data_IF_741140481121
#
_entry.id   IF_741140481121
#
_cell.length_a   1.000
_cell.length_b   1.000
_cell.length_c   1.000
_cell.angle_alpha   90.00
_cell.angle_beta   90.00
_cell.angle_gamma   90.00
#
_symmetry.space_group_name_H-M   'P 1'
#
loop_
_entity.id
_entity.type
_entity.pdbx_description
1 polymer ?
#
# COMPACT_ATOMS: atom_id res chain seq x y z
N UNK A 1 -33.50 56.81 5.36
CA UNK A 1 -32.67 57.65 4.36
C UNK A 1 -31.62 57.42 3.68
N UNK A 2 -31.89 56.82 2.68
CA UNK A 2 -31.45 57.60 1.30
C UNK A 2 -30.09 57.31 1.05
N UNK A 3 -29.40 56.71 0.46
CA UNK A 3 -30.05 56.77 -1.07
C UNK A 3 -28.63 55.64 -1.91
N UNK A 4 -29.59 53.90 -2.60
CA UNK A 4 -29.49 53.32 -3.71
C UNK A 4 -28.94 54.46 -5.04
N UNK A 5 -28.10 53.84 -5.99
CA UNK A 5 -27.95 53.89 -7.15
C UNK A 5 -27.04 52.72 -7.99
N UNK A 6 -27.33 51.90 -8.20
CA UNK A 6 -27.97 50.93 -9.50
C UNK A 6 -27.81 51.64 -10.93
N UNK A 7 -27.37 51.63 -11.52
CA UNK A 7 -27.44 51.11 -13.36
C UNK A 7 -26.44 50.58 -14.11
N UNK A 8 -26.85 49.52 -14.72
CA UNK A 8 -25.96 49.09 -16.21
C UNK A 8 -25.82 48.97 -17.17
N UNK A 9 -25.61 48.32 -17.87
CA UNK A 9 -25.15 47.81 -19.38
C UNK A 9 -23.71 48.66 -20.07
N UNK A 10 -23.32 48.16 -21.46
CA UNK A 10 -24.35 47.21 -22.29
C UNK A 10 -23.55 46.39 -23.27
N UNK A 11 -23.66 45.40 -23.53
CA UNK A 11 -22.87 44.82 -25.16
C UNK A 11 -23.02 45.85 -25.93
N UNK A 12 -21.98 45.65 -26.73
CA UNK A 12 -21.16 45.98 -28.03
C UNK A 12 -21.07 45.01 -28.86
N UNK A 13 -22.04 44.85 -30.09
CA UNK A 13 -22.28 44.13 -31.03
C UNK A 13 -22.11 45.07 -31.70
N UNK A 14 -21.92 44.69 -33.13
CA UNK A 14 -21.69 45.49 -35.02
C UNK A 14 -21.28 46.80 -35.24
N UNK A 15 -20.55 47.41 -35.74
CA UNK A 15 -20.77 47.68 -37.53
C UNK A 15 -19.10 47.17 -38.26
N UNK A 16 -19.00 46.51 -39.36
CA UNK A 16 -19.26 46.50 -40.60
C UNK A 16 -17.96 47.73 -41.06
N UNK A 17 -17.18 47.20 -42.01
CA UNK A 17 -16.52 48.16 -42.88
C UNK A 17 -16.38 46.43 -44.07
N UNK A 18 -17.44 46.78 -45.07
CA UNK A 18 -17.33 46.20 -46.16
C UNK A 18 -15.96 46.23 -47.07
N UNK A 19 -15.08 45.59 -47.62
CA UNK A 19 -14.42 45.51 -48.63
C UNK A 19 -14.40 44.96 -49.78
N UNK A 20 -15.29 45.76 -51.04
CA UNK A 20 -15.51 44.73 -51.94
C UNK A 20 -14.37 44.54 -53.00
N UNK A 21 -13.64 43.28 -53.83
CA UNK A 21 -12.77 43.47 -54.97
C UNK A 21 -13.67 43.07 -55.85
N UNK A 22 -14.09 43.07 -56.69
CA UNK A 22 -14.48 42.45 -57.84
C UNK A 22 -13.67 42.32 -58.75
N UNK A 23 -13.54 40.83 -59.47
CA UNK A 23 -12.92 40.82 -60.68
C UNK A 23 -13.42 39.52 -61.84
N UNK A 24 -13.54 41.04 -62.45
CA UNK A 24 -14.95 40.73 -63.71
C UNK A 24 -13.94 39.60 -64.80
N UNK A 25 -14.37 38.73 -65.10
CA UNK A 25 -14.16 37.69 -66.21
C UNK A 25 -13.92 38.37 -67.70
N UNK A 26 -12.75 38.14 -68.28
CA UNK A 26 -12.93 38.94 -69.71
C UNK A 26 -12.81 37.64 -70.47
N UNK A 27 -13.42 37.67 -72.19
CA UNK A 27 -13.69 36.52 -73.15
C UNK A 27 -13.20 35.15 -73.29
N UNK A 28 -13.72 34.32 -73.61
CA UNK A 28 -13.20 33.45 -74.74
C UNK A 28 -12.85 33.96 -76.31
N UNK A 29 -11.60 33.68 -76.94
CA UNK A 29 -11.29 33.58 -77.89
C UNK A 29 -11.11 31.98 -78.87
N UNK A 30 -12.27 31.75 -79.75
CA UNK A 30 -12.08 30.37 -80.52
C UNK A 30 -11.07 30.37 -81.53
N UNK A 31 -9.89 29.40 -81.37
CA UNK A 31 -9.36 29.74 -82.71
C UNK A 31 -9.21 27.82 -83.03
N UNK A 32 -9.10 27.69 -84.83
CA UNK A 32 -9.40 26.12 -84.84
C UNK A 32 -8.17 24.87 -84.81
N UNK A 33 -8.30 24.07 -84.80
CA UNK A 33 -7.56 22.83 -84.99
C UNK A 33 -6.77 22.70 -86.55
N UNK A 34 -5.52 22.16 -86.19
CA UNK A 34 -5.18 21.64 -87.59
C UNK A 34 -5.14 20.13 -87.32
N UNK A 35 -5.50 19.42 -88.74
CA UNK A 35 -6.03 18.21 -89.23
C UNK A 35 -4.69 16.93 -88.50
N UNK A 36 -5.09 15.67 -88.23
CA UNK A 36 -4.51 14.31 -88.36
C UNK A 36 -2.99 13.90 -88.73
N UNK A 37 -2.20 13.34 -87.58
CA UNK A 37 -1.34 12.20 -88.37
C UNK A 37 -1.47 10.54 -87.64
N UNK A 38 -1.75 9.86 -88.39
CA UNK A 38 -1.94 8.57 -87.60
C UNK A 38 -0.34 8.14 -87.56
N UNK A 39 0.01 7.61 -86.28
CA UNK A 39 0.82 6.71 -86.01
C UNK A 39 0.20 5.07 -85.93
N UNK A 40 0.80 4.28 -86.52
CA UNK A 40 0.65 2.31 -86.68
C UNK A 40 0.68 1.93 -85.21
N UNK A 41 -0.32 1.12 -85.57
CA UNK A 41 -0.42 -0.13 -84.07
C UNK A 41 0.92 -0.95 -84.06
N UNK A 42 1.19 -0.96 -82.79
CA UNK A 42 2.06 -1.99 -82.56
C UNK A 42 1.39 -3.06 -82.18
N UNK A 43 1.93 -4.72 -82.35
CA UNK A 43 1.58 -5.89 -82.53
C UNK A 43 0.99 -5.96 -81.20
N UNK A 44 0.13 -7.10 -81.22
CA UNK A 44 -1.38 -7.75 -80.51
C UNK A 44 -0.48 -8.29 -79.91
N UNK A 45 -0.13 -8.29 -78.23
CA UNK A 45 0.08 -9.34 -77.25
C UNK A 45 -1.09 -10.21 -76.53
N UNK A 46 -0.63 -11.20 -76.80
CA UNK A 46 -1.69 -12.40 -76.46
C UNK A 46 -2.05 -12.26 -75.10
N UNK A 47 -3.19 -11.91 -74.80
CA UNK A 47 -3.74 -11.85 -73.37
C UNK A 47 -3.78 -13.18 -72.68
N UNK A 48 -3.14 -13.20 -71.46
CA UNK A 48 -3.12 -14.15 -70.61
C UNK A 48 -4.59 -14.04 -70.00
N UNK A 49 -4.92 -15.55 -69.44
CA UNK A 49 -5.86 -15.78 -68.75
C UNK A 49 -6.01 -14.82 -67.47
N UNK A 50 -7.12 -14.50 -67.45
CA UNK A 50 -7.47 -13.65 -66.14
C UNK A 50 -7.27 -14.67 -64.69
N UNK A 51 -6.44 -14.47 -64.28
CA UNK A 51 -6.72 -14.83 -62.61
C UNK A 51 -8.08 -14.41 -61.62
N UNK A 52 -8.48 -15.57 -61.18
CA UNK A 52 -9.75 -15.13 -60.02
C UNK A 52 -9.17 -14.21 -59.09
N UNK A 53 -9.84 -13.48 -58.57
CA UNK A 53 -9.16 -13.08 -56.89
C UNK A 53 -9.21 -14.16 -55.75
N UNK A 54 -8.20 -14.35 -55.00
CA UNK A 54 -8.38 -15.58 -54.09
C UNK A 54 -9.24 -14.22 -52.87
N UNK A 55 -10.38 -15.65 -52.15
CA UNK A 55 -10.97 -14.88 -50.94
C UNK A 55 -10.31 -14.19 -50.01
N UNK A 56 -10.52 -12.66 -49.66
CA UNK A 56 -9.87 -12.08 -48.81
C UNK A 56 -9.88 -12.83 -47.33
N UNK A 57 -8.81 -13.09 -46.56
CA UNK A 57 -8.73 -14.24 -45.47
C UNK A 57 -9.72 -12.95 -44.58
N UNK A 58 -10.69 -13.67 -43.79
CA UNK A 58 -11.59 -13.29 -42.68
C UNK A 58 -10.61 -12.80 -41.63
N UNK A 59 -11.25 -11.43 -41.18
CA UNK A 59 -9.61 -10.88 -40.04
C UNK A 59 -10.26 -11.77 -38.84
N UNK A 60 -8.97 -12.72 -38.51
CA UNK A 60 -8.69 -13.17 -37.31
C UNK A 60 -9.22 -12.48 -36.15
N UNK A 61 -10.35 -12.91 -35.33
CA UNK A 61 -10.67 -12.21 -34.06
C UNK A 61 -9.47 -11.81 -33.04
N UNK A 62 -10.41 -10.49 -32.84
CA UNK A 62 -8.50 -9.74 -31.91
C UNK A 62 -8.75 -10.44 -30.73
N UNK A 63 -7.72 -11.22 -30.40
CA UNK A 63 -7.26 -11.70 -29.09
C UNK A 63 -8.43 -11.47 -28.04
N UNK A 64 -9.32 -11.74 -27.08
CA UNK A 64 -10.12 -11.16 -26.26
C UNK A 64 -8.59 -10.58 -25.08
N UNK A 65 -9.13 -8.55 -24.90
CA UNK A 65 -7.92 -8.69 -23.42
C UNK A 65 -7.47 -9.10 -22.91
N UNK A 66 -6.37 -9.46 -22.58
CA UNK A 66 -6.16 -10.42 -21.32
C UNK A 66 -6.57 -9.44 -19.87
N UNK A 67 -6.84 -10.34 -18.98
CA UNK A 67 -7.53 -9.51 -17.53
C UNK A 67 -6.61 -9.10 -17.22
N UNK A 68 -6.51 -7.83 -16.62
CA UNK A 68 -5.44 -7.33 -15.91
C UNK A 68 -5.77 -7.45 -14.21
N UNK A 69 -4.75 -8.48 -13.91
CA UNK A 69 -4.79 -8.69 -12.70
C UNK A 69 -3.48 -7.80 -11.97
N UNK A 70 -3.67 -7.56 -10.61
CA UNK A 70 -2.85 -7.09 -9.82
C UNK A 70 -2.84 -7.88 -7.98
N UNK A 71 -1.73 -7.88 -7.92
CA UNK A 71 -1.85 -7.98 -6.18
C UNK A 71 -0.86 -7.46 -5.15
N UNK A 72 -1.24 -7.04 -4.19
CA UNK A 72 -0.73 -6.28 -3.47
C UNK A 72 -0.70 -6.97 -1.47
N UNK A 73 0.43 -7.19 -1.32
CA UNK A 73 1.32 -7.99 0.10
C UNK A 73 0.72 -6.93 1.00
N UNK A 74 0.44 -7.34 2.15
CA UNK A 74 0.18 -7.33 3.63
C UNK A 74 1.34 -7.62 4.91
N UNK A 75 1.91 -7.07 5.42
CA UNK A 75 2.39 -7.93 6.39
C UNK A 75 2.31 -7.07 7.86
N UNK A 76 2.42 -7.99 8.77
CA UNK A 76 2.14 -7.85 10.16
C UNK A 76 3.12 -6.56 10.71
N UNK A 77 2.91 -6.16 12.07
CA UNK A 77 3.86 -4.92 12.88
C UNK A 77 5.33 -5.69 12.88
N UNK A 78 5.50 -4.41 11.95
CA UNK A 78 7.40 -4.72 12.56
C UNK A 78 7.81 -3.34 13.73
N UNK A 79 8.00 -4.26 15.26
CA UNK A 79 7.94 -3.29 15.98
C UNK A 79 9.68 -3.84 16.69
N UNK A 80 10.73 -2.78 16.20
CA UNK A 80 11.87 -3.22 16.44
C UNK A 80 12.61 -2.66 17.97
N UNK A 81 12.42 -4.01 18.68
CA UNK A 81 12.59 -3.90 19.99
C UNK A 81 14.21 -3.71 20.35
N UNK A 82 14.82 -3.44 21.71
CA UNK A 82 15.95 -3.47 22.05
C UNK A 82 16.81 -4.96 21.73
N UNK A 83 16.58 -6.26 21.90
CA UNK A 83 17.29 -7.04 21.28
C UNK A 83 17.12 -7.36 19.46
N UNK A 84 16.12 -7.09 18.82
CA UNK A 84 16.73 -6.73 18.09
C UNK A 84 17.36 -5.51 17.39
N UNK A 85 18.17 -4.42 17.70
CA UNK A 85 18.61 -3.60 17.75
C UNK A 85 20.18 -4.28 18.44
N UNK A 86 20.18 -4.85 19.31
CA UNK A 86 21.41 -5.09 19.71
C UNK A 86 22.24 -6.36 19.10
N UNK A 87 21.45 -7.38 18.14
CA UNK A 87 21.78 -8.46 17.45
C UNK A 87 21.87 -8.26 15.95
N UNK A 88 21.43 -6.86 16.04
CA UNK A 88 21.46 -6.39 14.34
C UNK A 88 22.95 -5.58 14.19
N UNK A 89 23.83 -5.54 15.23
CA UNK A 89 24.43 -4.60 15.43
C UNK A 89 25.84 -5.87 15.09
N UNK A 90 26.82 -4.87 13.96
CA UNK A 90 27.63 -5.60 13.60
C UNK A 90 29.14 -5.09 14.39
N UNK A 91 30.32 -5.71 14.11
CA UNK A 91 31.21 -5.36 14.89
C UNK A 91 32.07 -3.71 14.35
N UNK A 92 31.93 -3.55 13.43
CA UNK A 92 32.25 -2.13 12.80
C UNK A 92 31.16 -1.16 13.33
N UNK A 93 30.03 -1.43 14.18
CA UNK A 93 29.20 -0.86 14.67
C UNK A 93 28.12 -0.18 13.79
N UNK A 94 27.67 -1.11 12.66
CA UNK A 94 26.20 -1.13 11.03
C UNK A 94 25.95 -1.74 12.09
N UNK A 95 24.46 -1.53 11.26
CA UNK A 95 23.23 -2.49 11.79
C UNK A 95 22.48 -3.16 10.74
N UNK A 96 22.89 -4.88 10.37
CA UNK A 96 22.00 -5.38 9.57
C UNK A 96 20.89 -5.95 9.79
N UNK A 97 19.59 -6.03 9.50
CA UNK A 97 18.19 -6.24 9.71
C UNK A 97 17.82 -7.44 8.33
N UNK A 98 18.89 -7.37 7.04
CA UNK A 98 18.75 -8.60 5.91
C UNK A 98 17.94 -9.91 6.46
N UNK A 99 18.32 -10.37 7.47
CA UNK A 99 18.37 -11.69 7.82
C UNK A 99 16.83 -11.70 8.54
N UNK A 100 16.40 -10.65 8.95
CA UNK A 100 14.93 -10.69 9.40
C UNK A 100 13.43 -10.68 8.28
N UNK A 101 14.15 -10.43 6.92
CA UNK A 101 13.45 -10.74 5.72
C UNK A 101 13.42 -11.60 4.67
N UNK A 102 14.73 -12.32 4.66
CA UNK A 102 15.45 -13.23 3.87
C UNK A 102 14.66 -14.55 3.36
N UNK A 103 13.86 -15.12 4.27
CA UNK A 103 13.06 -16.23 4.19
C UNK A 103 11.30 -15.79 3.32
N UNK A 104 11.22 -14.71 3.09
CA UNK A 104 10.08 -14.13 2.17
C UNK A 104 10.54 -13.01 1.38
N UNK A 105 11.76 -13.45 0.80
CA UNK A 105 12.26 -12.24 -0.13
C UNK A 105 11.51 -12.88 -1.95
N UNK A 106 11.64 -14.66 -1.67
CA UNK A 106 10.92 -15.07 -3.03
C UNK A 106 9.22 -14.46 -3.22
N UNK A 107 8.39 -14.44 -2.31
CA UNK A 107 7.14 -14.51 -1.68
C UNK A 107 6.88 -13.04 -2.12
N UNK A 108 7.93 -11.88 -1.72
CA UNK A 108 7.87 -11.14 -2.21
C UNK A 108 8.59 -10.19 -3.52
N UNK A 109 8.76 -11.18 -4.03
CA UNK A 109 9.20 -10.75 -5.94
C UNK A 109 8.13 -11.23 -6.35
N UNK A 110 7.21 -12.38 -5.93
CA UNK A 110 5.97 -12.55 -6.67
C UNK A 110 4.44 -11.69 -6.38
N UNK A 111 4.70 -10.64 -5.54
CA UNK A 111 3.90 -9.95 -4.99
C UNK A 111 4.41 -8.77 -5.87
N UNK A 112 2.75 -8.14 -6.15
CA UNK A 112 3.05 -6.73 -7.34
C UNK A 112 3.57 -5.25 -6.24
N UNK A 113 3.39 -5.59 -5.32
CA UNK A 113 3.33 -4.88 -4.40
C UNK A 113 3.50 -5.35 -2.55
N UNK A 114 3.82 -4.70 -2.03
CA UNK A 114 4.16 -5.03 -0.91
C UNK A 114 4.12 -3.79 0.08
N UNK A 115 2.90 -4.22 1.23
CA UNK A 115 2.74 -2.70 2.44
C UNK A 115 2.67 -3.21 3.91
N UNK A 116 3.41 -2.73 4.74
CA UNK A 116 3.95 -2.65 6.20
C UNK A 116 3.48 -1.86 7.03
N UNK A 117 3.03 -2.26 8.47
CA UNK A 117 3.24 -1.16 9.08
C UNK A 117 4.39 -0.90 9.94
N UNK A 118 5.24 -0.20 9.95
CA UNK A 118 6.47 0.10 11.32
C UNK A 118 6.14 1.08 12.21
N UNK A 119 5.95 -0.02 13.18
CA UNK A 119 5.39 0.62 14.83
C UNK A 119 6.46 1.02 15.56
N UNK A 120 7.19 2.31 15.28
CA UNK A 120 8.24 2.86 16.16
C UNK A 120 8.94 4.34 15.17
N UNK A 121 9.92 4.67 15.13
CA UNK A 121 10.63 6.08 15.11
C UNK A 121 12.15 5.25 14.24
N UNK A 122 12.43 5.65 13.29
CA UNK A 122 13.56 6.49 12.66
C UNK A 122 14.30 7.55 13.21
N UNK A 123 14.86 8.03 14.04
CA UNK A 123 15.00 9.40 14.56
C UNK A 123 16.52 9.43 14.72
N UNK A 124 17.25 8.45 14.20
CA UNK A 124 18.62 8.81 14.19
C UNK A 124 19.73 7.96 15.55
N UNK A 125 20.63 8.21 15.65
CA UNK A 125 21.66 7.53 16.32
C UNK A 125 21.38 8.75 17.93
N UNK A 126 21.72 9.60 17.56
CA UNK A 126 21.23 10.74 18.80
C UNK A 126 20.40 11.01 19.43
N UNK A 127 19.29 10.14 18.62
CA UNK A 127 18.12 9.99 19.71
C UNK A 127 17.74 9.01 20.20
N UNK A 128 18.84 8.06 20.09
CA UNK A 128 18.68 6.54 21.46
C UNK A 128 17.72 5.48 20.32
N UNK A 129 18.68 4.49 20.54
CA UNK A 129 17.70 3.50 19.86
C UNK A 129 16.73 2.64 20.75
N UNK A 130 15.72 1.41 20.33
CA UNK A 130 15.38 0.90 21.55
C UNK A 130 16.11 0.44 22.44
N UNK A 131 16.02 1.02 23.96
CA UNK A 131 16.56 0.42 25.16
C UNK A 131 15.45 -0.95 25.75
N UNK A 132 15.89 -1.26 27.02
CA UNK A 132 14.91 -2.13 27.45
C UNK A 132 13.61 -1.18 28.18
N UNK A 133 12.56 -2.16 28.31
CA UNK A 133 11.39 -0.99 28.97
C UNK A 133 11.92 -0.62 30.22
N UNK A 134 11.70 0.90 30.24
CA UNK A 134 12.00 1.31 31.78
C UNK A 134 11.27 0.91 32.67
N UNK A 135 11.88 0.60 33.86
CA UNK A 135 10.80 0.27 35.31
C UNK A 135 11.06 1.24 35.65
N UNK A 136 9.76 1.61 36.37
CA UNK A 136 9.53 2.46 37.23
C UNK A 136 9.91 3.02 38.20
N UNK A 137 10.34 3.91 38.79
CA UNK A 137 11.73 5.08 39.40
C UNK A 137 10.97 4.70 41.03
N UNK A 138 11.74 4.34 42.24
CA UNK A 138 11.49 4.28 43.49
C UNK A 138 10.33 5.01 43.72
N UNK A 139 9.77 4.53 44.50
CA UNK A 139 8.39 5.75 45.39
C UNK A 139 8.90 6.84 45.88
N UNK A 140 9.08 7.75 46.21
CA UNK A 140 9.01 9.15 46.69
C UNK A 140 7.83 9.79 47.47
N UNK A 141 8.59 10.52 48.69
CA UNK A 141 7.41 11.62 49.35
C UNK A 141 6.57 12.11 48.67
N UNK A 142 7.27 12.70 47.42
CA UNK A 142 6.58 13.34 46.25
C UNK A 142 5.35 12.65 45.30
N UNK A 143 6.05 11.34 45.18
CA UNK A 143 5.14 10.71 44.12
C UNK A 143 5.44 8.96 44.77
N UNK A 144 4.45 8.71 45.83
CA UNK A 144 4.58 7.89 46.49
C UNK A 144 4.05 6.42 45.56
N UNK A 145 3.25 6.32 44.42
CA UNK A 145 3.60 5.39 43.39
C UNK A 145 3.43 5.77 42.09
N UNK A 146 4.96 6.03 41.83
CA UNK A 146 5.50 6.23 40.71
C UNK A 146 5.25 5.47 39.53
N UNK A 147 4.49 5.76 38.36
CA UNK A 147 3.86 5.08 37.01
C UNK A 147 4.80 4.46 36.47
N UNK A 148 5.24 3.02 35.96
CA UNK A 148 5.91 2.53 35.01
C UNK A 148 5.85 3.62 33.37
N UNK A 149 6.89 3.63 33.19
CA UNK A 149 7.23 4.88 31.99
C UNK A 149 6.74 3.78 30.85
N UNK A 150 6.48 4.31 29.84
CA UNK A 150 5.92 3.71 28.54
C UNK A 150 7.40 3.39 27.81
N UNK A 151 7.12 2.37 26.91
CA UNK A 151 8.51 1.80 26.23
C UNK A 151 8.12 2.20 25.35
N UNK A 152 9.34 3.00 24.16
CA UNK A 152 9.50 3.74 23.51
C UNK A 152 10.52 3.05 22.46
N UNK A 153 10.15 2.92 21.06
CA UNK A 153 11.02 2.35 19.99
C UNK A 153 11.71 3.19 19.21
N UNK A 154 12.89 2.86 18.84
CA UNK A 154 13.58 3.83 17.80
C UNK A 154 14.51 2.92 16.95
N UNK A 155 14.36 2.74 15.83
CA UNK A 155 15.08 1.56 15.23
C UNK A 155 16.56 1.99 14.07
N UNK A 156 17.55 1.88 14.00
CA UNK A 156 18.62 2.31 13.15
C UNK A 156 18.11 2.28 12.04
N UNK A 157 18.69 3.46 10.98
CA UNK A 157 18.28 3.66 9.56
C UNK A 157 18.19 2.90 8.41
N UNK A 158 19.36 1.66 9.01
CA UNK A 158 19.54 0.29 7.67
C UNK A 158 18.12 -0.50 7.76
N UNK A 159 17.19 -0.43 8.73
CA UNK A 159 15.83 -1.20 8.87
C UNK A 159 15.12 -0.26 7.48
N UNK A 160 15.36 0.70 7.47
CA UNK A 160 14.80 1.07 5.96
C UNK A 160 14.86 0.38 4.75
N UNK A 161 16.35 0.18 4.79
CA UNK A 161 17.25 -0.48 3.78
C UNK A 161 17.35 -1.51 3.16
N UNK A 162 17.03 -2.42 4.22
CA UNK A 162 16.53 -4.04 4.83
C UNK A 162 15.08 -3.91 4.12
N UNK A 163 14.60 -3.23 4.53
CA UNK A 163 12.66 -3.27 3.99
C UNK A 163 12.86 -2.79 2.33
N UNK A 164 13.62 -2.25 1.80
CA UNK A 164 13.80 -1.52 0.60
C UNK A 164 13.98 -2.82 -0.22
N UNK A 165 15.26 -3.52 0.44
CA UNK A 165 16.12 -4.30 -0.54
C UNK A 165 15.06 -5.85 -0.15
N UNK A 166 14.04 -6.22 0.76
CA UNK A 166 13.57 -7.11 0.65
C UNK A 166 12.21 -7.19 -0.72
N UNK A 167 11.86 -5.58 -1.28
CA UNK A 167 10.73 -5.65 -1.96
C UNK A 167 9.38 -4.94 -0.94
N UNK A 168 9.95 -4.01 -0.01
CA UNK A 168 8.55 -3.68 0.52
C UNK A 168 8.54 -2.25 -0.56
N UNK A 169 7.59 -1.77 -0.88
CA UNK A 169 7.36 -0.83 -1.34
C UNK A 169 6.53 0.73 -0.62
N UNK A 170 6.14 0.20 0.12
CA UNK A 170 5.27 1.34 1.22
C UNK A 170 4.67 0.89 2.86
N UNK A 171 5.36 2.11 3.36
CA UNK A 171 5.51 1.33 4.63
C UNK A 171 4.20 2.55 5.27
N UNK A 172 3.35 2.22 5.95
CA UNK A 172 2.21 3.12 7.00
C UNK A 172 3.32 3.13 8.37
N UNK A 173 2.84 4.51 9.11
CA UNK A 173 3.98 5.24 9.69
C UNK A 173 2.50 5.70 11.00
N UNK A 174 1.72 5.29 10.18
CA UNK A 174 0.23 6.04 11.48
C UNK A 174 0.04 4.78 12.69
N UNK A 175 0.62 4.83 13.66
CA UNK A 175 0.82 4.11 14.45
C UNK A 175 1.09 4.33 15.77
N UNK A 176 0.80 3.97 17.07
CA UNK A 176 0.62 4.30 18.57
C UNK A 176 1.72 4.91 18.85
N UNK A 177 3.12 4.26 18.44
CA UNK A 177 4.15 4.73 18.92
C UNK A 177 5.31 5.38 17.29
N UNK A 178 4.55 5.82 16.46
CA UNK A 178 4.61 7.15 15.66
C UNK A 178 5.85 8.34 16.46
N UNK A 179 5.38 8.38 17.55
CA UNK A 179 5.97 10.17 18.46
C UNK A 179 6.47 9.54 19.30
N UNK A 180 7.63 8.16 19.24
CA UNK A 180 7.94 7.84 20.35
C UNK A 180 9.76 8.63 20.69
N UNK A 181 10.27 9.34 19.33
CA UNK A 181 11.11 10.60 19.39
C UNK A 181 10.54 11.86 19.01
N UNK A 182 8.89 12.31 19.60
CA UNK A 182 8.63 13.19 19.46
C UNK A 182 8.07 13.71 17.66
N UNK A 183 7.84 14.68 17.65
CA UNK A 183 7.35 15.43 16.24
C UNK A 183 8.80 15.42 15.20
N UNK A 184 9.97 15.54 15.57
CA UNK A 184 11.28 15.42 14.88
C UNK A 184 11.60 14.30 14.73
N UNK A 185 11.21 12.97 15.43
CA UNK A 185 11.10 11.94 15.25
C UNK A 185 10.30 11.03 14.06
N UNK A 186 9.52 11.33 14.00
CA UNK A 186 7.81 11.33 13.26
C UNK A 186 8.73 12.27 11.84
N UNK A 187 9.03 13.26 11.38
CA UNK A 187 9.55 13.55 10.19
C UNK A 187 10.39 13.25 9.80
N UNK A 188 11.71 12.77 11.07
CA UNK A 188 12.83 12.24 10.29
C UNK A 188 12.87 10.47 9.55
N UNK A 189 11.68 10.22 10.39
CA UNK A 189 11.28 8.59 10.29
C UNK A 189 10.63 8.73 8.91
N UNK A 190 9.95 9.66 8.75
CA UNK A 190 9.34 9.82 7.14
C UNK A 190 10.23 10.23 6.11
N UNK A 191 11.17 10.94 6.34
CA UNK A 191 12.17 11.14 5.56
C UNK A 191 13.09 10.10 5.38
N UNK A 192 13.45 9.18 6.26
CA UNK A 192 14.42 8.34 6.58
C UNK A 192 13.94 7.22 5.31
N UNK A 193 12.51 7.05 5.18
CA UNK A 193 11.74 6.06 4.93
C UNK A 193 12.25 6.61 2.98
N UNK A 194 11.80 7.68 2.78
CA UNK A 194 11.93 8.41 1.51
C UNK A 194 13.53 8.25 1.01
N UNK A 195 14.54 8.48 1.54
CA UNK A 195 15.65 8.07 1.35
C UNK A 195 15.96 7.15 0.61
N UNK A 196 15.63 5.72 1.39
CA UNK A 196 15.49 4.41 1.24
C UNK A 196 14.66 3.98 -0.52
N UNK A 197 13.85 4.99 -0.58
CA UNK A 197 12.92 4.38 -1.47
C UNK A 197 11.58 4.29 -1.48
N UNK A 198 11.17 3.83 -0.03
CA UNK A 198 10.11 3.60 0.20
C UNK A 198 9.12 4.59 0.28
N UNK A 199 7.56 4.15 -0.68
CA UNK A 199 6.53 5.18 0.34
C UNK A 199 6.02 4.97 1.48
N UNK A 200 5.63 6.21 1.91
CA UNK A 200 5.02 6.30 3.29
C UNK A 200 3.71 6.88 3.64
N UNK A 201 3.00 6.14 4.34
CA UNK A 201 1.28 6.76 4.61
C UNK A 201 1.28 6.97 5.85
N UNK A 202 1.00 7.82 6.91
CA UNK A 202 0.53 8.15 7.79
C UNK A 202 0.91 9.36 9.02
N UNK A 203 2.44 9.15 7.97
CA UNK A 203 3.18 10.94 8.71
C UNK A 203 3.02 12.02 7.92
N UNK A 204 2.85 13.32 7.94
CA UNK A 204 3.18 14.42 7.09
C UNK A 204 3.72 15.44 7.64
N UNK A 205 4.37 16.30 6.79
CA UNK A 205 5.05 17.54 6.91
C UNK A 205 4.06 18.90 6.65
N UNK A 206 3.25 18.32 5.88
CA UNK A 206 2.37 19.54 6.03
C UNK A 206 0.76 19.33 5.35
N UNK A 207 -0.34 19.93 5.38
CA UNK A 207 -0.90 19.83 4.79
C UNK A 207 -1.27 19.23 3.32
N UNK A 208 -0.60 19.93 2.37
CA UNK A 208 -0.37 19.32 1.00
C UNK A 208 0.34 18.01 0.98
N UNK A 209 1.15 17.88 1.90
CA UNK A 209 1.90 16.54 2.06
C UNK A 209 0.62 15.34 2.45
N UNK A 210 -0.27 15.71 3.77
CA UNK A 210 -1.63 14.40 3.77
C UNK A 210 -2.33 14.29 2.64
N UNK A 211 -2.64 15.42 1.93
CA UNK A 211 -3.09 15.19 0.57
C UNK A 211 -2.50 14.74 -0.76
N UNK A 212 -1.48 14.39 -0.57
CA UNK A 212 -0.89 14.01 -1.93
C UNK A 212 -0.98 12.53 -1.67
N UNK A 213 -1.47 11.91 -3.03
CA UNK A 213 -1.86 10.53 -2.59
C UNK A 213 -0.81 9.59 -2.76
N UNK A 214 -0.52 8.31 -2.02
CA UNK A 214 0.27 7.19 -1.88
C UNK A 214 -0.01 6.06 -2.84
N UNK A 215 0.23 6.08 -4.08
CA UNK A 215 -0.55 5.66 -5.28
C UNK A 215 0.71 4.24 -5.73
N UNK A 216 0.32 2.63 -5.22
CA UNK A 216 0.95 1.97 -6.43
C UNK A 216 0.58 1.47 -7.00
N UNK A 217 1.71 1.60 -8.87
CA UNK A 217 1.09 1.02 -10.10
C UNK A 217 1.80 -0.62 -10.13
N UNK A 218 0.41 -1.29 -10.00
CA UNK A 218 0.74 -2.94 -10.26
C UNK A 218 0.10 -3.48 -11.56
N UNK A 219 0.95 -3.68 -12.63
CA UNK A 219 0.11 -4.40 -14.16
C UNK A 219 -0.87 -3.35 -14.74
N UNK A 220 -0.31 -2.04 -14.26
CA UNK A 220 -1.41 -1.05 -14.88
C UNK A 220 -2.83 -0.51 -14.06
N UNK A 221 -2.67 -1.82 -13.09
CA UNK A 221 -3.67 -0.96 -12.01
C UNK A 221 -3.48 -0.14 -11.06
N UNK A 222 -3.57 1.22 -10.49
CA UNK A 222 -3.14 2.18 -9.49
C UNK A 222 -4.38 2.11 -8.07
N UNK A 223 -3.47 1.37 -7.47
CA UNK A 223 -3.80 1.23 -5.81
C UNK A 223 -3.43 2.44 -5.07
N UNK A 224 -4.53 3.09 -4.54
CA UNK A 224 -4.35 4.52 -3.84
C UNK A 224 -4.27 3.66 -2.30
N UNK A 225 -3.16 4.12 -1.18
CA UNK A 225 -3.39 3.64 -0.08
C UNK A 225 -3.19 4.82 1.11
N UNK A 226 -4.39 4.99 2.03
CA UNK A 226 -4.14 6.07 3.10
C UNK A 226 -4.54 4.97 4.62
N UNK A 227 -3.43 5.48 4.99
CA UNK A 227 -3.09 4.98 6.52
C UNK A 227 -3.62 5.85 7.77
N UNK A 228 -4.07 5.09 8.83
CA UNK A 228 -4.45 6.14 10.13
C UNK A 228 -4.39 5.47 11.05
N UNK A 229 -4.09 5.87 12.29
CA UNK A 229 -4.23 5.31 13.45
C UNK A 229 -5.24 5.62 14.59
N UNK A 230 -5.69 5.19 15.69
CA UNK A 230 -6.63 5.47 16.64
C UNK A 230 -5.89 6.00 17.72
N UNK A 231 -4.88 6.16 18.02
CA UNK A 231 -4.29 6.75 19.34
C UNK A 231 -2.81 7.11 18.53
N UNK A 232 -2.07 7.83 19.48
CA UNK A 232 -0.61 8.17 19.89
C UNK A 232 -0.12 8.63 20.87
N UNK A 233 -0.41 7.17 21.92
CA UNK A 233 -0.02 6.87 23.25
C UNK A 233 0.08 7.67 23.93
N UNK A 234 -1.33 9.01 23.63
CA UNK A 234 -1.79 10.08 23.95
C UNK A 234 -0.19 11.01 23.98
N UNK A 235 0.73 11.43 23.16
CA UNK A 235 1.65 11.84 22.71
C UNK A 235 1.53 13.28 21.71
N UNK A 236 0.00 13.68 21.26
CA UNK A 236 -0.70 14.56 20.66
C UNK A 236 -0.32 16.27 21.36
N UNK A 237 0.39 16.24 22.06
CA UNK A 237 0.93 17.49 22.88
C UNK A 237 2.41 17.89 22.52
N UNK A 238 3.10 16.74 22.19
CA UNK A 238 4.34 16.49 21.54
C UNK A 238 4.47 17.01 19.94
N UNK A 239 3.11 17.43 19.04
CA UNK A 239 3.01 17.86 17.65
C UNK A 239 2.29 19.34 18.03
N UNK A 240 4.05 20.06 17.41
CA UNK A 240 3.57 21.99 17.40
C UNK A 240 1.58 21.97 16.87
N UNK A 241 1.30 23.16 17.64
CA UNK A 241 -0.03 23.14 17.33
C UNK A 241 -0.95 23.04 15.91
N UNK A 242 0.60 24.30 15.39
CA UNK A 242 0.22 24.26 14.02
C UNK A 242 0.37 23.23 13.33
N UNK A 243 0.66 22.06 13.35
CA UNK A 243 0.80 20.88 12.75
C UNK A 243 0.08 19.54 13.04
N UNK A 244 -0.59 19.82 14.14
CA UNK A 244 -1.36 18.70 14.79
C UNK A 244 -2.73 18.92 13.65
N UNK A 245 -3.30 19.48 12.80
CA UNK A 245 -4.10 18.93 12.19
C UNK A 245 -3.55 17.77 10.83
N UNK A 246 -2.63 18.26 10.84
CA UNK A 246 -1.92 17.19 9.52
C UNK A 246 -0.91 16.20 9.69
N UNK A 247 -0.30 16.06 10.77
CA UNK A 247 0.98 15.29 11.73
C UNK A 247 0.50 14.39 11.24
N UNK A 248 -0.13 13.19 11.61
CA UNK A 248 -0.97 12.04 11.52
C UNK A 248 -2.02 12.26 11.29
N UNK A 249 -2.24 11.07 10.45
CA UNK A 249 -3.79 10.79 10.20
C UNK A 249 -4.69 10.06 10.92
N UNK A 250 -5.86 10.36 11.97
CA UNK A 250 -6.33 9.96 12.92
C UNK A 250 -7.63 9.11 12.40
N UNK A 251 -7.82 8.19 12.72
CA UNK A 251 -9.42 7.20 12.75
C UNK A 251 -10.63 8.05 13.23
N UNK A 252 -10.29 9.03 14.28
CA UNK A 252 -11.13 10.18 14.99
C UNK A 252 -11.39 11.32 14.19
N UNK A 253 -10.67 11.40 13.30
CA UNK A 253 -10.71 12.91 12.34
C UNK A 253 -11.65 12.24 10.53
N UNK A 254 -12.90 11.58 11.00
CA UNK A 254 -13.26 11.06 9.29
C UNK A 254 -13.84 11.65 8.36
N UNK A 255 -14.33 13.65 8.58
CA UNK A 255 -13.78 13.83 7.39
C UNK A 255 -12.74 14.10 7.39
N UNK A 256 -11.40 14.42 7.67
CA UNK A 256 -10.26 14.32 6.87
C UNK A 256 -9.91 13.39 6.23
N UNK A 257 -10.05 11.62 6.73
CA UNK A 257 -9.78 10.44 5.99
C UNK A 257 -10.70 10.34 4.94
N UNK A 258 -11.98 10.96 5.52
CA UNK A 258 -12.74 10.78 3.67
C UNK A 258 -12.09 11.92 2.56
N UNK A 259 -11.74 12.99 2.86
CA UNK A 259 -11.07 13.89 2.21
C UNK A 259 -9.38 13.13 1.17
N UNK A 260 -9.10 12.50 2.58
CA UNK A 260 -7.48 11.66 2.13
C UNK A 260 -8.06 10.87 1.17
N UNK A 261 -8.98 9.33 1.26
CA UNK A 261 -9.27 8.57 0.08
C UNK A 261 -10.20 9.58 -0.94
N UNK A 262 -10.31 10.34 -1.10
CA UNK A 262 -11.14 11.05 -2.14
C UNK A 262 -9.77 11.60 -2.88
N UNK A 263 -8.64 12.30 -2.61
CA UNK A 263 -8.10 12.97 -2.87
C UNK A 263 -7.26 11.52 -3.58
N UNK A 264 -7.26 10.54 -3.52
CA UNK A 264 -6.49 9.09 -3.94
C UNK A 264 -7.36 8.82 -5.35
N UNK A 265 -8.50 8.93 -5.36
CA UNK A 265 -9.51 8.83 -6.25
C UNK A 265 -9.31 9.74 -7.25
N UNK A 266 -9.18 11.24 -6.44
CA UNK A 266 -9.19 12.77 -7.70
C UNK A 266 -7.45 11.81 -8.70
N UNK A 267 -6.64 11.59 -7.95
CA UNK A 267 -5.35 11.33 -8.83
C UNK A 267 -5.80 10.12 -9.79
N UNK A 268 -6.96 9.16 -9.58
CA UNK A 268 -7.07 8.20 -10.68
C UNK A 268 -6.75 6.88 -9.62
N UNK A 269 -6.72 6.56 -8.72
CA UNK A 269 -6.53 5.53 -8.00
C UNK A 269 -7.81 4.53 -8.23
N UNK A 270 -7.91 3.49 -8.39
CA UNK A 270 -8.95 2.70 -8.96
C UNK A 270 -9.77 1.73 -7.97
N UNK A 271 -8.59 1.38 -7.04
CA UNK A 271 -8.93 0.53 -6.10
C UNK A 271 -7.83 1.46 -4.72
N UNK A 272 -8.83 1.53 -3.63
CA UNK A 272 -8.40 2.50 -2.69
C UNK A 272 -8.13 1.25 -0.99
N UNK A 273 -6.98 1.20 -0.67
CA UNK A 273 -6.90 0.60 0.65
C UNK A 273 -6.41 1.52 1.57
N UNK A 274 -7.50 1.17 2.99
CA UNK A 274 -7.24 1.47 4.03
C UNK A 274 -6.67 1.04 5.40
N UNK A 275 -4.92 1.54 5.26
CA UNK A 275 -4.40 0.76 6.15
C UNK A 275 -3.84 1.27 7.40
N UNK A 276 -4.66 0.58 8.60
CA UNK A 276 -5.40 1.01 9.41
C UNK A 276 -4.77 0.76 11.16
N UNK A 277 -4.72 1.73 11.98
CA UNK A 277 -3.72 0.97 13.36
C UNK A 277 -4.42 1.32 14.60
N UNK A 278 -5.08 -0.17 15.15
CA UNK A 278 -6.71 -0.03 16.18
C UNK A 278 -6.80 -1.14 16.49
N UNK A 279 -8.07 -0.59 17.24
CA UNK A 279 -8.29 -2.58 17.83
C UNK A 279 -7.46 -2.05 19.74
N UNK A 280 -7.50 -3.47 20.42
CA UNK A 280 -6.75 -3.18 21.75
C UNK A 280 -6.13 -4.76 21.98
N UNK A 281 -4.60 -4.41 22.10
CA UNK A 281 -3.28 -5.67 22.37
C UNK A 281 -4.53 -6.57 22.55
N UNK A 282 -3.42 -7.76 22.08
CA UNK A 282 -3.19 -9.01 22.53
C UNK A 282 -4.82 -9.77 22.50
N UNK A 283 -5.67 -8.57 21.90
CA UNK A 283 -7.20 -9.28 21.63
C UNK A 283 -7.29 -10.00 20.31
N UNK A 284 -7.71 -11.27 20.58
CA UNK A 284 -7.35 -12.31 19.26
C UNK A 284 -8.96 -12.02 18.42
N UNK A 285 -10.34 -11.41 19.19
CA UNK A 285 -11.39 -10.87 18.22
C UNK A 285 -11.48 -9.05 18.10
N UNK A 286 -11.83 -9.09 17.01
CA UNK A 286 -11.98 -7.70 16.82
C UNK A 286 -13.44 -7.07 17.46
N UNK A 287 -13.22 -6.08 17.90
CA UNK A 287 -14.16 -5.61 18.49
C UNK A 287 -15.36 -4.87 17.86
N UNK A 288 -16.05 -3.99 18.38
CA UNK A 288 -17.35 -3.23 18.26
C UNK A 288 -16.84 -2.08 17.17
N UNK A 289 -15.58 -1.77 17.81
CA UNK A 289 -15.51 -0.03 17.31
C UNK A 289 -14.79 -0.64 15.99
N UNK A 290 -14.01 -1.67 15.96
CA UNK A 290 -13.00 -1.82 15.00
C UNK A 290 -14.25 -2.23 13.51
N UNK A 291 -14.74 -3.00 13.93
CA UNK A 291 -16.16 -3.55 12.83
C UNK A 291 -16.94 -2.27 12.40
N UNK A 292 -17.50 -1.04 13.29
CA UNK A 292 -18.14 -0.13 12.98
C UNK A 292 -16.85 0.86 12.20
N UNK A 293 -16.11 1.39 12.46
CA UNK A 293 -14.91 2.27 11.81
C UNK A 293 -14.18 1.60 10.27
N UNK A 294 -14.83 0.44 10.43
CA UNK A 294 -13.95 -0.22 9.01
C UNK A 294 -15.44 0.00 8.02
N UNK A 295 -16.59 -0.22 8.54
CA UNK A 295 -18.26 0.03 7.62
C UNK A 295 -17.99 1.55 7.19
N UNK A 296 -17.41 2.15 8.07
CA UNK A 296 -17.07 3.90 7.99
C UNK A 296 -16.35 4.11 6.95
N UNK A 297 -15.13 3.71 6.85
CA UNK A 297 -13.97 3.96 5.79
C UNK A 297 -14.46 3.47 4.21
N UNK A 298 -15.17 2.19 4.25
CA UNK A 298 -15.83 1.70 3.27
C UNK A 298 -16.77 2.63 2.26
N UNK A 299 -17.93 3.00 3.54
CA UNK A 299 -19.16 3.80 3.08
C UNK A 299 -17.94 5.54 2.61
N UNK A 300 -17.05 5.77 3.23
CA UNK A 300 -16.14 7.15 2.74
C UNK A 300 -14.90 6.83 0.92
N UNK A 301 -15.00 5.48 0.52
CA UNK A 301 -14.73 5.24 -0.41
C UNK A 301 -13.87 4.17 -0.20
N UNK A 302 -13.06 3.68 0.86
CA UNK A 302 -12.27 2.69 1.12
C UNK A 302 -12.52 1.60 -0.18
N UNK A 303 -11.97 0.36 -0.89
CA UNK A 303 -12.03 -0.44 -1.09
C UNK A 303 -11.43 -2.01 -0.81
N UNK A 304 -11.16 -1.92 0.18
CA UNK A 304 -10.84 -2.37 1.64
C UNK A 304 -9.95 -2.15 2.89
N UNK A 305 -9.80 -3.03 4.02
CA UNK A 305 -9.15 -2.25 4.85
C UNK A 305 -8.41 -3.16 5.71
N UNK A 306 -7.12 -2.64 5.61
CA UNK A 306 -6.59 -3.88 6.24
C UNK A 306 -5.51 -3.16 8.01
N UNK A 307 -6.16 -3.69 9.06
CA UNK A 307 -5.83 -3.92 10.41
C UNK A 307 -4.83 -3.94 11.10
N UNK A 308 -3.74 -3.31 11.89
CA UNK A 308 -3.11 -3.53 12.58
C UNK A 308 -3.17 -3.59 14.11
N UNK A 309 -1.68 -3.21 15.04
CA UNK A 309 -1.53 -2.59 16.60
C UNK A 309 -2.27 -4.09 17.50
N UNK A 310 -3.12 -4.62 17.31
CA UNK A 310 -3.52 -6.27 18.41
C UNK A 310 -2.01 -6.93 18.69
N UNK A 311 -1.22 -6.62 17.68
CA UNK A 311 0.23 -7.76 18.18
C UNK A 311 -0.01 -9.66 18.05
N UNK A 312 -1.17 -9.69 17.86
CA UNK A 312 -1.94 -10.97 17.30
C UNK A 312 -2.88 -10.79 16.13
N UNK A 313 -2.88 -12.36 15.19
CA UNK A 313 -4.05 -12.09 14.08
C UNK A 313 -5.13 -12.05 14.42
N UNK A 314 -6.04 -11.30 13.64
CA UNK A 314 -7.45 -11.68 14.26
C UNK A 314 -8.38 -11.94 12.66
N UNK A 315 -9.66 -12.36 12.83
CA UNK A 315 -10.29 -12.65 11.58
C UNK A 315 -10.02 -11.80 10.16
N UNK A 316 -10.44 -12.64 9.76
CA UNK A 316 -10.81 -11.72 8.13
C UNK A 316 -12.00 -11.85 7.61
N UNK A 317 -12.81 -10.64 7.39
CA UNK A 317 -14.40 -10.74 7.42
C UNK A 317 -14.50 -10.10 5.76
N UNK A 318 -15.55 -10.47 5.16
CA UNK A 318 -16.12 -9.27 3.61
C UNK A 318 -17.36 -9.04 4.44
N UNK A 319 -17.30 -7.04 4.13
CA UNK A 319 -18.31 -6.91 5.13
C UNK A 319 -19.38 -6.11 3.65
N UNK A 320 -20.26 -5.94 4.46
CA UNK A 320 -21.26 -4.97 3.13
C UNK A 320 -21.32 -3.40 3.73
N UNK A 321 -21.18 -2.52 2.93
CA UNK A 321 -21.18 -1.27 3.37
C UNK A 321 -21.96 -0.55 2.84
N UNK A 322 -22.98 0.87 2.78
CA UNK A 322 -23.32 1.46 1.75
C UNK A 322 -22.01 2.88 1.57
N UNK A 323 -22.42 2.93 0.29
CA UNK A 323 -21.67 3.91 -0.93
C UNK A 323 -22.07 4.67 -1.85
N UNK A 324 -22.51 5.94 -1.38
CA UNK A 324 -23.23 6.73 -2.35
C UNK A 324 -24.71 6.22 -2.79
N UNK A 325 -25.40 5.26 -1.91
CA UNK A 325 -26.52 4.51 -2.34
C UNK A 325 -26.32 2.94 -2.93
N UNK A 326 -25.36 2.64 -2.77
CA UNK A 326 -24.86 1.32 -3.53
C UNK A 326 -24.27 0.22 -2.29
N UNK A 327 -24.69 -0.69 -2.21
CA UNK A 327 -24.00 -1.53 -1.65
C UNK A 327 -22.92 -2.12 -2.02
N UNK A 328 -21.74 -1.98 -1.10
CA UNK A 328 -20.32 -2.09 -1.63
C UNK A 328 -20.11 -3.69 -0.56
N UNK A 329 -19.67 -4.11 -1.18
CA UNK A 329 -18.64 -5.51 -0.38
C UNK A 329 -17.20 -5.32 -0.49
N UNK A 330 -16.85 -5.39 0.57
CA UNK A 330 -14.96 -5.28 0.85
C UNK A 330 -14.71 -6.14 1.98
N UNK A 331 -13.43 -6.30 1.63
CA UNK A 331 -12.53 -7.33 2.78
C UNK A 331 -12.05 -6.64 3.51
N UNK A 332 -12.08 -6.98 4.84
CA UNK A 332 -11.73 -6.19 5.82
C UNK A 332 -11.03 -7.35 6.93
N UNK A 333 -9.25 -6.69 6.75
CA UNK A 333 -8.87 -7.99 7.51
C UNK A 333 -7.86 -7.56 8.75
N UNK A 334 -8.86 -7.70 10.24
CA UNK A 334 -8.69 -6.55 11.28
C UNK A 334 -7.37 -6.56 12.03
N UNK A 335 -6.34 -7.60 11.78
CA UNK A 335 -5.52 -7.75 12.62
C UNK A 335 -4.24 -8.66 11.88
N UNK A 336 -3.30 -8.28 11.40
CA UNK A 336 -2.01 -9.47 10.88
C UNK A 336 -1.46 -9.90 11.76
N UNK A 337 -0.99 -9.50 12.86
CA UNK A 337 -0.43 -9.67 13.55
C UNK A 337 0.71 -9.74 13.38
N UNK A 338 2.31 -10.00 14.08
CA UNK A 338 3.29 -9.61 14.01
C UNK A 338 4.22 -10.05 12.69
N UNK A 339 5.03 -9.06 12.72
CA UNK A 339 6.27 -9.51 11.08
C UNK A 339 7.53 -10.09 11.39
N UNK A 340 7.66 -8.91 12.42
CA UNK A 340 9.07 -8.84 13.61
C UNK A 340 9.02 -8.05 14.59
N UNK A 341 9.29 -9.22 15.69
CA UNK A 341 8.79 -8.47 16.58
C UNK A 341 9.75 -9.33 17.96
N UNK A 342 9.66 -8.71 19.21
CA UNK A 342 10.15 -9.63 20.34
C UNK A 342 9.53 -9.69 21.46
N UNK A 343 7.94 -9.72 21.22
CA UNK A 343 7.31 -9.14 22.28
C UNK A 343 6.80 -11.09 22.70
N UNK A 344 6.78 -10.76 23.88
CA UNK A 344 6.78 -12.29 24.66
C UNK A 344 5.07 -12.70 25.45
N UNK A 345 4.30 -11.54 25.31
CA UNK A 345 3.43 -12.53 25.00
C UNK A 345 2.38 -13.59 24.73
N UNK A 346 1.65 -14.25 24.83
CA UNK A 346 0.99 -15.70 23.89
C UNK A 346 0.67 -14.82 22.89
N UNK A 347 0.86 -15.99 21.74
CA UNK A 347 0.72 -15.45 20.35
C UNK A 347 0.90 -14.45 19.62
N UNK A 348 1.87 -13.72 20.32
CA UNK A 348 2.24 -12.54 19.51
C UNK A 348 3.62 -12.50 18.34
N UNK A 349 3.92 -13.80 18.56
CA UNK A 349 5.01 -14.62 18.24
C UNK A 349 4.58 -14.73 16.74
N UNK A 350 2.67 -14.94 16.55
CA UNK A 350 1.98 -15.23 15.04
C UNK A 350 1.85 -13.54 14.19
N UNK A 351 1.98 -13.75 12.74
CA UNK A 351 1.50 -13.08 12.06
C UNK A 351 0.82 -13.80 10.84
N UNK A 352 0.86 -12.84 9.96
CA UNK A 352 0.18 -13.64 8.32
C UNK A 352 0.70 -12.19 7.88
N UNK A 353 1.29 -12.97 6.52
CA UNK A 353 1.68 -12.36 5.34
C UNK A 353 0.47 -12.03 4.61
N UNK A 354 -0.32 -11.65 4.08
CA UNK A 354 -1.82 -11.59 3.59
C UNK A 354 -1.59 -11.21 2.04
N UNK A 355 -2.75 -11.41 0.88
CA UNK A 355 -2.91 -11.17 -0.07
C UNK A 355 -3.60 -10.38 -0.64
N UNK A 356 -4.15 -9.09 -1.45
CA UNK A 356 -5.42 -8.80 -2.13
C UNK A 356 -5.17 -8.98 -3.76
N UNK A 357 -6.30 -10.17 -4.26
CA UNK A 357 -6.27 -9.90 -5.64
C UNK A 357 -6.74 -9.18 -6.54
N UNK A 358 -6.73 -8.49 -7.56
CA UNK A 358 -7.45 -7.70 -7.87
C UNK A 358 -7.62 -7.96 -9.57
N UNK A 359 -8.73 -7.94 -9.89
CA UNK A 359 -8.78 -8.20 -11.52
C UNK A 359 -9.93 -6.77 -11.68
N UNK A 360 -8.78 -6.22 -13.18
CA UNK A 360 -10.00 -5.10 -13.72
C UNK A 360 -11.40 -6.38 -14.50
N UNK A 361 -12.33 -5.95 -14.12
CA UNK A 361 -13.62 -6.58 -14.78
C UNK A 361 -13.74 -5.51 -16.30
N UNK A 362 -15.04 -6.25 -16.61
CA UNK A 362 -14.92 -6.36 -18.57
C UNK A 362 -15.30 -4.75 -18.87
N UNK A 363 -15.63 -4.02 -17.97
CA UNK A 363 -16.54 -2.88 -17.55
C UNK A 363 -15.62 -1.79 -17.25
N UNK A 364 -14.46 -2.13 -17.06
CA UNK A 364 -13.28 -1.30 -16.59
C UNK A 364 -13.01 -1.41 -14.75
N UNK A 365 -14.18 -1.84 -13.87
CA UNK A 365 -13.93 -1.35 -12.76
C UNK A 365 -13.01 -2.30 -11.99
N UNK A 366 -12.35 -2.10 -10.98
CA UNK A 366 -11.59 -3.10 -10.42
C UNK A 366 -11.59 -3.79 -9.07
N UNK A 367 -12.00 -4.59 -9.03
CA UNK A 367 -12.61 -5.80 -7.54
C UNK A 367 -11.58 -5.94 -7.12
N UNK A 368 -11.23 -6.79 -5.29
CA UNK A 368 -11.13 -7.74 -4.69
C UNK A 368 -11.60 -8.29 -5.04
N UNK A 369 -11.37 -9.65 -5.75
CA UNK A 369 -11.94 -11.52 -6.02
C UNK A 369 -11.36 -11.84 -4.66
N UNK A 370 -10.28 -12.19 -4.40
CA UNK A 370 -9.71 -13.01 -3.14
C UNK A 370 -8.91 -12.65 -2.19
N UNK A 371 -8.67 -12.91 -0.68
CA UNK A 371 -7.95 -12.77 -0.06
C UNK A 371 -7.23 -14.01 0.44
N UNK A 372 -5.62 -13.56 0.60
CA UNK A 372 -5.07 -14.83 0.60
C UNK A 372 -3.83 -14.74 1.53
N UNK A 373 -3.72 -15.41 2.55
CA UNK A 373 -3.00 -15.48 3.40
C UNK A 373 -2.03 -16.47 3.41
N UNK A 374 -0.53 -16.04 4.15
CA UNK A 374 0.34 -17.07 4.80
C UNK A 374 0.43 -17.03 6.34
N UNK A 375 0.10 -18.29 6.68
CA UNK A 375 0.62 -18.10 8.30
C UNK A 375 2.35 -17.49 8.58
N UNK A 376 2.67 -16.39 9.46
CA UNK A 376 4.56 -16.01 9.60
C UNK A 376 4.54 -16.45 10.89
N UNK A 377 5.82 -17.12 11.31
CA UNK A 377 6.37 -16.58 12.42
C UNK A 377 7.32 -15.83 13.16
N UNK A 378 7.01 -15.32 14.22
CA UNK A 378 8.54 -14.21 14.20
C UNK A 378 9.60 -15.25 14.94
N UNK A 379 10.43 -15.80 14.34
CA UNK A 379 11.55 -17.12 14.97
C UNK A 379 12.20 -16.05 15.73
N UNK A 380 13.01 -16.88 16.90
CA UNK A 380 14.10 -16.40 16.96
C UNK A 380 15.22 -17.41 17.16
N UNK A 381 16.16 -17.05 16.02
CA UNK A 381 17.26 -18.34 16.18
C UNK A 381 18.73 -17.94 16.62
N UNK A 382 19.31 -19.16 18.03
CA UNK A 382 20.59 -18.27 18.39
C UNK A 382 21.48 -18.19 16.92
N UNK A 383 22.50 -17.66 16.44
CA UNK A 383 23.62 -17.62 15.79
C UNK A 383 24.46 -18.62 16.38
N UNK A 384 25.94 -18.82 15.76
CA UNK A 384 27.12 -19.40 16.51
C UNK A 384 27.56 -18.22 17.10
N UNK A 385 27.97 -17.25 16.58
CA UNK A 385 28.49 -16.06 17.57
C UNK A 385 27.49 -15.85 18.80
N UNK A 386 26.46 -16.05 19.16
CA UNK A 386 26.10 -16.36 20.17
C UNK A 386 24.90 -15.19 20.22
N UNK A 387 24.84 -14.34 19.00
CA UNK A 387 23.25 -13.28 18.29
C UNK A 387 21.91 -13.98 18.65
N UNK A 388 21.03 -13.56 18.77
CA UNK A 388 19.69 -14.12 18.42
C UNK A 388 19.36 -13.10 16.91
N UNK A 389 19.42 -13.85 15.73
CA UNK A 389 18.78 -13.13 15.15
C UNK A 389 16.97 -13.46 15.07
N UNK A 390 16.48 -12.39 14.77
CA UNK A 390 14.88 -12.31 14.34
C UNK A 390 13.98 -12.50 13.04
N UNK A 391 13.67 -13.48 12.89
CA UNK A 391 13.00 -13.45 11.65
C UNK A 391 11.56 -14.14 10.97
N UNK A 392 11.02 -13.24 9.93
CA UNK A 392 9.26 -13.68 9.62
C UNK A 392 10.29 -15.13 8.97
N UNK A 393 9.42 -16.08 9.00
CA UNK A 393 9.34 -17.30 8.86
C UNK A 393 8.17 -17.69 7.86
N UNK A 394 8.23 -17.59 6.77
CA UNK A 394 7.08 -18.57 6.30
C UNK A 394 6.44 -19.89 7.06
N UNK A 395 5.11 -20.02 7.32
CA UNK A 395 4.75 -21.69 7.90
C UNK A 395 3.74 -21.65 7.04
N UNK A 396 3.92 -22.75 6.29
CA UNK A 396 3.01 -23.73 5.30
C UNK A 396 2.80 -25.41 6.02
N UNK A 397 1.81 -25.94 5.48
CA UNK A 397 1.19 -27.42 6.14
C UNK A 397 2.46 -28.33 5.82
N UNK A 398 3.15 -28.44 5.45
CA UNK A 398 4.31 -28.90 5.50
C UNK A 398 5.55 -27.87 5.84
N UNK A 399 6.14 -28.42 6.97
CA UNK A 399 7.22 -27.44 7.44
C UNK A 399 8.22 -28.43 6.74
N UNK A 400 8.40 -28.47 5.57
CA UNK A 400 9.58 -29.46 5.07
C UNK A 400 10.48 -27.98 3.96
N UNK A 401 8.88 -27.48 3.68
CA UNK A 401 8.58 -26.30 2.70
C UNK A 401 8.78 -25.03 3.15
N UNK A 402 8.56 -24.49 4.70
CA UNK A 402 9.36 -23.45 5.39
C UNK A 402 10.89 -23.04 5.10
N UNK A 403 10.95 -21.91 5.61
CA UNK A 403 12.71 -21.49 4.61
C UNK A 403 13.24 -20.24 5.98
N UNK A 404 14.54 -20.42 6.47
CA UNK A 404 14.91 -19.19 7.36
C UNK A 404 16.04 -19.37 6.46
N UNK A 405 16.39 -18.17 7.36
CA UNK A 405 17.85 -17.37 6.99
C UNK A 405 19.17 -18.68 7.26
N UNK A 406 18.93 -19.08 8.46
CA UNK A 406 19.22 -20.51 9.10
C UNK A 406 18.63 -21.51 9.09
N UNK A 407 19.56 -22.91 9.62
CA UNK A 407 18.90 -24.24 9.69
C UNK A 407 17.79 -24.11 10.79
N UNK A 408 16.82 -24.84 10.81
CA UNK A 408 16.28 -24.70 12.28
C UNK A 408 16.31 -25.62 12.39
N UNK A 409 16.44 -25.48 14.24
CA UNK A 409 16.65 -26.46 15.19
C UNK A 409 15.16 -27.18 15.37
N UNK A 410 15.35 -28.67 16.29
CA UNK A 410 14.22 -29.06 16.93
C UNK A 410 12.79 -28.11 17.64
N UNK A 411 13.01 -27.01 18.22
CA UNK A 411 12.01 -26.73 18.45
C UNK A 411 11.16 -25.88 17.57
N UNK A 412 12.04 -25.00 16.34
CA UNK A 412 11.27 -23.83 15.41
C UNK A 412 10.80 -24.94 14.85
N UNK A 413 10.90 -26.29 14.35
CA UNK A 413 9.69 -26.53 13.65
C UNK A 413 8.38 -27.03 14.45
N UNK A 414 8.12 -27.16 15.94
CA UNK A 414 7.34 -27.31 16.21
C UNK A 414 6.54 -26.15 16.37
N UNK A 415 7.26 -24.97 16.52
CA UNK A 415 6.60 -23.29 16.47
C UNK A 415 5.87 -23.17 15.19
N UNK A 416 6.64 -23.71 14.11
CA UNK A 416 6.13 -23.41 12.83
C UNK A 416 4.72 -23.98 12.45
N UNK A 417 4.95 -25.40 13.34
CA UNK A 417 3.57 -26.43 12.86
C UNK A 417 2.41 -25.50 14.20
N UNK A 418 2.97 -25.03 14.61
CA UNK A 418 1.64 -24.68 15.67
C UNK A 418 1.20 -22.78 15.42
N UNK A 419 2.16 -22.11 14.62
CA UNK A 419 2.05 -20.52 14.06
C UNK A 419 0.79 -21.43 12.87
N UNK A 420 1.20 -22.60 12.06
CA UNK A 420 0.43 -22.59 11.06
C UNK A 420 -1.18 -22.99 11.20
N UNK A 421 -0.90 -24.00 12.40
CA UNK A 421 -2.54 -24.18 12.79
C UNK A 421 -3.29 -23.17 13.84
N UNK A 422 -2.39 -22.40 14.49
CA UNK A 422 -3.42 -20.34 15.25
C UNK A 422 -3.98 -20.27 14.27
N UNK A 423 -3.15 -19.95 13.45
CA UNK A 423 -3.17 -18.43 12.78
C UNK A 423 -4.66 -19.02 11.35
N UNK A 424 -4.67 -20.42 11.13
CA UNK A 424 -5.77 -20.72 9.97
C UNK A 424 -6.85 -20.96 10.77
N UNK A 425 -6.41 -21.26 12.16
CA UNK A 425 -8.04 -21.41 12.85
C UNK A 425 -8.27 -19.72 12.82
N UNK A 426 -7.76 -18.74 13.50
CA UNK A 426 -7.97 -17.60 14.10
C UNK A 426 -8.61 -16.53 12.59
N UNK A 427 -8.04 -16.99 11.27
CA UNK A 427 -8.57 -16.70 10.29
C UNK A 427 -9.97 -16.77 9.64
N UNK A 428 -9.77 -18.47 9.79
CA UNK A 428 -11.19 -19.15 9.08
C UNK A 428 -11.12 -19.18 7.69
N UNK A 429 -11.53 -20.35 7.31
CA UNK A 429 -11.32 -21.03 5.57
C UNK A 429 -12.40 -20.11 4.88
N UNK A 430 -13.59 -19.54 5.38
CA UNK A 430 -14.44 -18.66 4.33
C UNK A 430 -14.49 -17.34 4.11
N UNK A 431 -13.55 -16.48 4.66
CA UNK A 431 -13.25 -14.92 4.04
C UNK A 431 -12.20 -15.11 3.33
N UNK A 432 -10.74 -16.01 3.55
CA UNK A 432 -9.52 -15.68 3.18
C UNK A 432 -9.10 -17.43 2.81
N UNK A 433 -8.46 -17.58 1.58
CA UNK A 433 -7.84 -18.65 1.29
C UNK A 433 -6.37 -18.66 1.43
N UNK A 434 -5.93 -20.26 1.91
CA UNK A 434 -4.45 -19.97 2.11
C UNK A 434 -3.73 -20.04 1.31
N UNK A 435 -2.47 -19.30 1.30
CA UNK A 435 -1.19 -19.54 0.05
C UNK A 435 -0.68 -20.88 0.39
N UNK A 436 -0.79 -21.46 -0.69
CA UNK A 436 0.20 -22.90 -1.18
C UNK A 436 1.24 -22.56 -1.47
N UNK A 437 2.37 -23.90 -0.84
CA UNK A 437 3.56 -23.34 -1.43
C UNK A 437 3.96 -23.51 -2.88
N UNK A 438 5.08 -22.70 -3.85
CA UNK A 438 4.76 -22.81 -5.27
C UNK A 438 6.27 -23.06 -5.08
N UNK A 439 7.26 -23.52 -6.68
CA UNK A 439 8.21 -23.72 -6.54
C UNK A 439 9.31 -22.50 -6.73
N UNK A 440 8.53 -20.98 -7.36
CA UNK A 440 9.06 -19.85 -6.91
C UNK A 440 9.55 -19.60 -5.71
N UNK A 441 9.08 -20.39 -4.70
CA UNK A 441 8.82 -19.73 -3.00
C UNK A 441 10.15 -20.47 -2.73
N UNK A 442 10.89 -21.00 -3.72
CA UNK A 442 12.07 -22.00 -3.27
C UNK A 442 13.64 -21.61 -3.92
N UNK A 443 13.74 -20.42 -4.66
CA UNK A 443 14.21 -19.72 -5.55
C UNK A 443 14.97 -18.61 -3.92
#
# INVERSE_FOLDING_TARGET
>A
MLRRLLTPGALLACLLLCGCTVETLAPLTITPAPAASVPLLPPERTRMPAETPAPEPSPSPMPAPTPQTATIGFLGDILIMQTQVQNAKQADGTYDFSGSFAPMEALFAETGAVCVNFEGAMAGAEAGYSEPRPTAPPPTEADPAPKQPYQTFNAPDTLAQALAAAGVDLVSTANNHCLDRGYDGLLRTAETLRAAGLLQSGAYRSEEDRFTPRILAVNGIRIGVVSATESVNRNDALIPSESRGFAVSRLSEEEQLAREIASCREAGAEFIIAFVHWGVEFEAEANSRQKKTARRLVSAGADAVVGSHPHVVQPVEWIEAERSGELMRAPVLYSLGNFVSNMSKPDTEYGMFARLRLLRGADGAVSCTAVEYLPVLCLRQKLADGRTLHQAVPCYADVALSKAAVPFDADAREEIEACYAHVADAVGTDAANLIEWSESDAQ
#
